data_IF_198299333477
#
_entry.id   IF_198299333477
#
_cell.length_a   1.000
_cell.length_b   1.000
_cell.length_c   1.000
_cell.angle_alpha   90.00
_cell.angle_beta   90.00
_cell.angle_gamma   90.00
#
_symmetry.space_group_name_H-M   'P 1'
#
loop_
_entity.id
_entity.type
_entity.pdbx_description
1 polymer ?
#
# COMPACT_ATOMS: atom_id res chain seq x y z
N UNK A 1 7.01 22.98 1.83
CA UNK A 1 6.24 23.43 2.86
C UNK A 1 7.44 24.36 4.00
N UNK A 2 7.09 25.35 4.67
CA UNK A 2 7.37 25.87 5.58
C UNK A 2 7.39 25.97 7.03
N UNK A 3 7.84 25.54 8.42
CA UNK A 3 7.50 25.34 9.60
C UNK A 3 8.21 26.20 10.28
N UNK A 4 7.73 27.24 11.22
CA UNK A 4 8.50 28.29 12.18
C UNK A 4 8.21 27.83 13.03
N UNK A 5 8.32 28.11 14.52
CA UNK A 5 8.37 27.85 15.91
C UNK A 5 9.55 29.28 16.11
N UNK A 6 8.51 30.24 17.53
CA UNK A 6 9.21 30.89 18.31
C UNK A 6 9.39 30.33 19.61
N UNK A 7 10.62 30.56 20.01
CA UNK A 7 10.75 30.33 21.15
C UNK A 7 10.92 31.36 22.46
N UNK A 8 10.54 31.05 23.83
CA UNK A 8 10.01 32.10 24.71
C UNK A 8 11.21 33.04 25.05
N UNK A 9 12.23 32.50 24.84
CA UNK A 9 13.70 33.76 24.47
C UNK A 9 13.69 33.94 23.18
N UNK A 10 12.69 34.40 22.26
CA UNK A 10 12.30 35.25 21.20
C UNK A 10 13.52 34.45 19.82
N UNK A 11 14.14 33.48 19.81
CA UNK A 11 14.76 33.09 18.92
C UNK A 11 13.69 32.06 18.35
N UNK A 12 13.91 32.24 17.14
CA UNK A 12 13.14 31.80 15.75
C UNK A 12 13.62 30.69 15.36
N UNK A 13 13.61 29.60 14.88
CA UNK A 13 13.63 28.04 14.57
C UNK A 13 12.76 28.15 13.01
N UNK A 14 13.03 27.75 11.49
CA UNK A 14 12.45 27.53 10.24
C UNK A 14 13.03 26.41 9.57
N UNK A 15 12.57 25.75 9.57
CA UNK A 15 12.81 24.37 8.01
C UNK A 15 11.75 24.12 6.97
N UNK A 16 12.11 24.49 6.11
CA UNK A 16 11.18 23.61 5.09
C UNK A 16 11.39 22.42 4.22
N UNK A 17 10.33 21.88 3.86
CA UNK A 17 10.04 20.19 3.33
C UNK A 17 9.50 20.29 2.14
N UNK A 18 9.89 19.44 1.28
CA UNK A 18 9.46 19.32 0.04
C UNK A 18 9.04 17.85 0.16
N UNK A 19 7.77 17.65 -0.75
CA UNK A 19 7.18 16.37 -0.57
C UNK A 19 7.42 15.59 -2.28
N UNK A 20 8.33 14.83 -2.00
CA UNK A 20 8.75 14.25 -3.53
C UNK A 20 7.78 13.57 -3.90
N UNK A 21 6.92 12.59 -3.10
CA UNK A 21 5.80 12.01 -4.03
C UNK A 21 6.04 10.56 -3.53
N UNK A 22 4.65 9.68 -3.10
CA UNK A 22 4.86 7.95 -2.43
C UNK A 22 4.73 8.54 -0.79
N UNK A 23 4.80 9.89 -0.44
CA UNK A 23 5.01 9.91 1.41
C UNK A 23 6.49 10.25 1.22
N UNK A 24 7.32 10.22 0.60
CA UNK A 24 8.68 10.94 1.14
C UNK A 24 8.65 12.28 1.26
N UNK A 25 9.64 12.77 2.18
CA UNK A 25 9.97 14.11 2.26
C UNK A 25 11.41 13.87 2.57
N UNK A 26 11.73 15.58 1.85
CA UNK A 26 13.05 16.08 2.19
C UNK A 26 13.38 17.35 2.41
N UNK A 27 14.94 17.84 2.88
CA UNK A 27 15.09 19.18 3.41
C UNK A 27 16.14 19.56 2.88
N UNK A 28 16.60 20.80 2.77
CA UNK A 28 17.39 21.51 1.89
C UNK A 28 18.61 21.36 1.94
N UNK A 29 18.84 20.87 3.46
CA UNK A 29 19.95 20.52 4.29
C UNK A 29 20.38 18.88 4.37
N UNK A 30 19.60 18.17 3.71
CA UNK A 30 19.80 16.74 3.72
C UNK A 30 21.28 16.78 3.06
N UNK A 31 22.12 15.83 3.86
CA UNK A 31 23.38 15.35 2.83
C UNK A 31 23.27 14.62 1.58
N UNK A 32 23.95 14.90 0.61
CA UNK A 32 23.56 13.89 -0.16
C UNK A 32 23.56 12.47 -0.13
N UNK A 33 22.45 12.01 -0.99
CA UNK A 33 22.25 10.37 -0.43
C UNK A 33 23.49 9.40 -1.31
N UNK A 34 24.19 10.25 -1.63
CA UNK A 34 25.35 9.16 -2.48
C UNK A 34 26.54 8.72 -1.10
N UNK A 35 26.39 9.86 -0.31
CA UNK A 35 27.06 9.77 0.70
C UNK A 35 26.44 8.71 1.63
N UNK A 36 25.47 8.25 2.03
CA UNK A 36 25.05 7.62 2.87
C UNK A 36 24.83 6.15 2.58
N UNK A 37 25.52 5.29 3.60
CA UNK A 37 25.39 3.60 3.89
C UNK A 37 23.95 3.04 2.96
N UNK A 38 24.45 2.69 2.04
CA UNK A 38 23.58 1.81 1.89
C UNK A 38 23.66 0.52 2.07
N UNK A 39 22.35 -0.01 2.29
CA UNK A 39 22.07 -1.57 2.31
C UNK A 39 22.07 -1.77 0.92
N UNK A 40 23.01 -2.67 0.62
CA UNK A 40 23.45 -4.08 -0.20
C UNK A 40 22.59 -5.53 -0.26
N UNK A 41 21.41 -5.32 -0.75
CA UNK A 41 20.90 -6.62 -1.40
C UNK A 41 21.84 -8.19 -1.62
N UNK A 42 21.48 -9.26 -1.28
CA UNK A 42 22.18 -10.05 -1.16
C UNK A 42 22.12 -10.71 -3.55
N UNK A 43 20.76 -10.51 -3.58
CA UNK A 43 21.01 -10.42 -5.07
C UNK A 43 19.87 -9.08 -5.63
N UNK A 44 20.89 -7.73 -6.17
CA UNK A 44 20.43 -7.21 -6.67
C UNK A 44 19.51 -7.45 -8.11
N UNK A 45 18.46 -6.42 -8.18
CA UNK A 45 17.40 -6.84 -8.97
C UNK A 45 17.10 -5.40 -10.03
N UNK A 46 18.12 -4.42 -10.42
CA UNK A 46 18.02 -3.23 -10.90
C UNK A 46 17.43 -2.87 -12.56
N UNK A 47 17.20 -4.37 -13.01
CA UNK A 47 16.85 -4.75 -13.97
C UNK A 47 15.54 -5.67 -14.09
N UNK A 48 14.93 -5.54 -15.18
CA UNK A 48 14.20 -7.21 -14.90
C UNK A 48 14.74 -8.55 -15.87
N UNK A 49 16.21 -7.85 -16.49
CA UNK A 49 16.77 -8.84 -16.78
C UNK A 49 17.86 -9.58 -15.52
N UNK A 50 17.93 -8.39 -14.48
CA UNK A 50 19.00 -9.40 -13.46
C UNK A 50 17.72 -10.15 -12.71
N UNK A 51 16.64 -9.85 -12.51
CA UNK A 51 15.37 -10.25 -11.65
C UNK A 51 15.43 -11.82 -12.28
N UNK A 52 15.27 -12.01 -13.65
CA UNK A 52 14.80 -13.19 -14.17
C UNK A 52 16.22 -14.23 -13.86
N UNK A 53 17.28 -13.38 -14.39
CA UNK A 53 18.51 -14.09 -14.51
C UNK A 53 18.98 -14.59 -12.84
N UNK A 54 18.80 -13.73 -11.79
CA UNK A 54 18.18 -14.39 -10.27
C UNK A 54 17.55 -15.38 -9.81
N UNK A 55 16.27 -14.99 -10.48
CA UNK A 55 15.49 -16.43 -9.90
C UNK A 55 15.66 -17.25 -10.93
N UNK A 56 16.60 -17.49 -12.10
CA UNK A 56 16.57 -19.04 -13.10
C UNK A 56 17.83 -19.17 -12.09
N UNK A 57 19.20 -18.71 -12.14
CA UNK A 57 19.95 -19.14 -11.00
C UNK A 57 19.96 -19.70 -9.92
N UNK A 58 18.21 -19.11 -9.10
CA UNK A 58 18.55 -19.48 -7.40
C UNK A 58 17.38 -20.56 -7.30
N UNK A 59 16.78 -21.21 -8.78
CA UNK A 59 15.46 -21.70 -8.76
C UNK A 59 14.31 -20.97 -7.48
N UNK A 60 14.71 -19.56 -7.83
CA UNK A 60 13.22 -19.09 -7.33
C UNK A 60 12.08 -18.06 -7.84
N UNK A 61 11.06 -18.32 -7.23
CA UNK A 61 10.09 -16.97 -7.94
C UNK A 61 10.53 -15.73 -7.61
N UNK A 62 9.77 -14.60 -7.95
CA UNK A 62 10.05 -13.03 -7.66
C UNK A 62 9.50 -13.34 -6.38
N UNK A 63 8.30 -13.51 -5.79
CA UNK A 63 8.24 -13.60 -4.33
C UNK A 63 9.09 -13.94 -3.57
N UNK A 64 9.87 -15.03 -4.03
CA UNK A 64 10.84 -15.86 -2.87
C UNK A 64 12.01 -15.08 -3.04
N UNK A 65 12.71 -14.44 -4.38
CA UNK A 65 13.86 -13.55 -4.60
C UNK A 65 13.63 -12.63 -3.75
N UNK A 66 12.28 -11.70 -3.89
CA UNK A 66 11.84 -10.54 -2.91
C UNK A 66 12.11 -10.94 -1.53
N UNK A 67 11.71 -11.90 -1.28
CA UNK A 67 12.07 -12.12 0.15
C UNK A 67 13.02 -12.57 0.91
N UNK A 68 14.18 -12.51 0.01
CA UNK A 68 15.63 -12.85 0.39
C UNK A 68 15.92 -11.80 0.19
N UNK A 69 16.13 -10.68 -0.51
CA UNK A 69 16.30 -9.67 -0.64
C UNK A 69 16.04 -8.78 0.79
N UNK A 70 14.96 -9.27 1.06
CA UNK A 70 14.18 -8.04 2.07
C UNK A 70 15.14 -8.09 3.36
N UNK A 71 15.72 -9.78 3.59
CA UNK A 71 16.67 -9.90 4.79
C UNK A 71 17.95 -9.41 4.87
N UNK A 72 18.50 -8.34 3.84
CA UNK A 72 19.26 -7.64 3.95
C UNK A 72 18.89 -6.36 5.19
N UNK A 73 17.54 -5.63 5.11
CA UNK A 73 17.07 -5.22 5.72
C UNK A 73 16.59 -5.43 7.35
N UNK A 74 15.84 -6.69 7.51
CA UNK A 74 14.91 -6.98 8.38
C UNK A 74 14.98 -8.75 8.74
N UNK A 75 14.53 -9.13 9.86
CA UNK A 75 14.61 -10.48 9.78
C UNK A 75 13.41 -11.00 9.43
N UNK A 76 12.81 -12.38 9.29
CA UNK A 76 12.24 -13.02 8.46
C UNK A 76 10.70 -12.78 9.30
N UNK A 77 10.75 -12.63 10.74
CA UNK A 77 9.77 -12.56 11.71
C UNK A 77 8.89 -11.23 11.35
N UNK A 78 9.83 -10.13 11.28
CA UNK A 78 9.67 -9.00 10.54
C UNK A 78 9.28 -8.91 9.50
N UNK A 79 9.38 -9.09 8.55
CA UNK A 79 8.79 -9.05 7.49
C UNK A 79 7.64 -9.68 7.19
N UNK A 80 7.21 -11.08 7.46
CA UNK A 80 6.13 -11.72 7.52
C UNK A 80 4.94 -10.74 8.52
N UNK A 81 5.66 -10.21 9.62
CA UNK A 81 4.48 -9.25 10.65
C UNK A 81 3.85 -7.87 9.94
N UNK A 82 5.23 -7.27 8.90
CA UNK A 82 4.40 -6.00 7.59
C UNK A 82 3.76 -6.31 6.68
N UNK A 83 4.07 -7.76 6.28
CA UNK A 83 3.46 -7.77 5.12
C UNK A 83 1.76 -8.43 5.45
N UNK A 84 1.62 -9.05 7.02
CA UNK A 84 0.22 -9.48 7.20
C UNK A 84 -0.52 -8.27 7.89
N UNK A 85 0.45 -7.00 8.43
CA UNK A 85 -0.26 -6.02 8.65
C UNK A 85 -0.18 -5.03 8.08
N UNK A 86 0.45 -4.75 6.39
CA UNK A 86 -0.13 -4.44 5.35
C UNK A 86 -1.65 -5.07 4.65
N UNK A 87 -1.65 -6.51 5.00
CA UNK A 87 -2.62 -7.14 4.18
C UNK A 87 -3.73 -6.50 4.81
N UNK A 88 -3.74 -6.65 6.53
CA UNK A 88 -5.04 -6.30 7.36
C UNK A 88 -5.20 -5.17 6.85
N UNK A 89 -4.83 -4.04 6.84
CA UNK A 89 -5.11 -2.86 6.56
C UNK A 89 -5.53 -2.68 4.81
N UNK A 90 -5.28 -2.93 3.90
CA UNK A 90 -5.73 -3.25 3.00
C UNK A 90 -7.28 -3.56 2.69
N UNK A 91 -7.18 -4.88 3.77
CA UNK A 91 -8.92 -5.40 3.66
C UNK A 91 -9.65 -4.82 4.40
N UNK A 92 -9.22 -4.20 5.73
CA UNK A 92 -9.63 -2.94 6.43
C UNK A 92 -10.66 -1.90 5.38
N UNK A 93 -9.47 -1.10 4.78
CA UNK A 93 -9.98 0.02 4.00
C UNK A 93 -10.65 -0.24 2.93
N UNK A 94 -10.51 -1.71 2.21
CA UNK A 94 -12.02 -2.03 1.64
C UNK A 94 -12.79 -2.12 1.96
N UNK A 95 -13.22 -2.53 3.40
CA UNK A 95 -14.15 -2.89 4.04
C UNK A 95 -14.95 -1.66 3.98
N UNK A 96 -14.44 -0.94 4.46
CA UNK A 96 -14.58 0.49 4.99
C UNK A 96 -15.67 0.72 3.80
N UNK A 97 -14.26 0.76 2.32
CA UNK A 97 -15.02 1.41 1.30
C UNK A 97 -16.23 1.17 0.72
N UNK A 98 -16.63 -0.05 0.65
CA UNK A 98 -17.30 -0.91 0.15
C UNK A 98 -18.75 -0.76 1.07
N UNK A 99 -18.74 -0.14 2.20
CA UNK A 99 -19.97 0.14 3.16
C UNK A 99 -19.70 1.60 3.03
N UNK A 100 -19.26 2.36 2.74
CA UNK A 100 -19.29 3.69 2.80
C UNK A 100 -19.72 4.67 1.62
N UNK A 101 -21.13 4.94 1.59
CA UNK A 101 -21.81 5.96 0.14
C UNK A 101 -22.12 7.23 0.19
N UNK A 102 -22.35 7.74 -0.70
CA UNK A 102 -22.60 9.85 -0.67
C UNK A 102 -21.19 9.77 -1.70
N UNK A 103 -20.65 10.94 -1.36
CA UNK A 103 -19.71 12.14 -2.67
C UNK A 103 -18.68 12.01 -2.01
N UNK A 104 -17.74 11.96 -2.67
CA UNK A 104 -16.07 12.59 -2.75
C UNK A 104 -16.18 14.43 -2.49
N UNK A 105 -15.02 14.77 -1.52
CA UNK A 105 -15.21 15.73 -1.45
C UNK A 105 -14.27 16.44 -2.27
N UNK A 106 -14.26 18.13 -2.49
CA UNK A 106 -13.58 18.80 -3.67
C UNK A 106 -14.30 18.91 -4.57
N UNK A 107 -15.39 19.12 -4.38
CA UNK A 107 -16.35 19.96 -5.58
C UNK A 107 -16.87 19.63 -6.68
N UNK A 108 -16.29 18.06 -7.26
CA UNK A 108 -16.71 17.47 -8.30
C UNK A 108 -17.93 16.60 -8.89
N UNK A 109 -18.84 16.80 -7.32
CA UNK A 109 -19.53 15.92 -7.35
C UNK A 109 -19.42 14.30 -7.63
N UNK A 110 -18.58 13.76 -7.47
CA UNK A 110 -17.97 12.70 -7.81
C UNK A 110 -18.61 11.66 -6.71
N UNK A 111 -19.66 10.51 -7.38
CA UNK A 111 -20.37 9.50 -6.38
C UNK A 111 -19.38 8.82 -5.86
N UNK A 112 -18.99 7.83 -5.31
CA UNK A 112 -18.97 6.63 -4.54
C UNK A 112 -19.76 5.84 -4.75
N UNK A 113 -18.86 4.56 -5.72
CA UNK A 113 -19.72 3.48 -6.59
C UNK A 113 -19.31 2.15 -5.77
N UNK A 114 -18.63 2.03 -5.01
CA UNK A 114 -18.32 0.80 -4.38
C UNK A 114 -19.10 -0.08 -3.92
N UNK A 115 -19.92 0.71 -2.18
CA UNK A 115 -20.97 -0.03 -1.79
C UNK A 115 -21.96 0.01 -2.93
N UNK A 116 -22.75 0.68 -4.07
CA UNK A 116 -23.73 0.28 -4.70
C UNK A 116 -23.35 -0.96 -5.80
N UNK A 117 -22.20 -1.37 -5.79
CA UNK A 117 -21.51 -2.37 -6.76
C UNK A 117 -21.49 -3.58 -5.66
N UNK A 118 -21.23 -3.44 -4.38
CA UNK A 118 -21.18 -4.41 -3.47
C UNK A 118 -22.19 -4.99 -3.07
N UNK A 119 -23.45 -4.40 -3.27
CA UNK A 119 -24.62 -4.51 -3.20
C UNK A 119 -25.34 -5.49 -4.23
N UNK A 120 -25.41 -4.80 -5.24
CA UNK A 120 -25.32 -5.33 -6.62
C UNK A 120 -25.05 -6.85 -7.27
N UNK A 121 -23.47 -7.20 -6.50
CA UNK A 121 -22.63 -8.29 -6.53
C UNK A 121 -23.17 -9.08 -5.33
N UNK A 122 -23.49 -8.94 -4.21
CA UNK A 122 -23.87 -9.63 -3.49
C UNK A 122 -25.32 -10.02 -3.02
N UNK A 123 -26.58 -9.32 -3.66
CA UNK A 123 -27.67 -9.07 -3.86
C UNK A 123 -28.68 -8.66 -2.14
N UNK A 124 -29.15 -9.38 -1.75
CA UNK A 124 -29.83 -9.70 -0.89
C UNK A 124 -29.02 -10.18 0.53
N UNK A 125 -27.58 -10.74 0.58
CA UNK A 125 -26.88 -11.16 1.35
C UNK A 125 -26.95 -10.28 2.57
N UNK A 126 -26.90 -10.46 3.78
CA UNK A 126 -26.71 -9.42 4.84
C UNK A 126 -25.54 -9.86 5.48
N UNK A 127 -24.42 -8.86 5.82
CA UNK A 127 -23.68 -9.26 7.04
C UNK A 127 -22.80 -8.02 7.51
N UNK A 128 -22.27 -8.57 8.83
CA UNK A 128 -22.06 -7.62 9.97
C UNK A 128 -20.81 -7.44 10.42
N UNK A 129 -19.98 -8.01 9.65
CA UNK A 129 -18.58 -8.14 9.87
C UNK A 129 -17.58 -8.23 8.56
N UNK A 130 -16.67 -7.72 8.58
CA UNK A 130 -15.70 -8.29 7.65
C UNK A 130 -15.31 -9.60 7.15
N UNK A 131 -15.29 -10.72 8.26
CA UNK A 131 -15.23 -12.08 8.18
C UNK A 131 -16.13 -12.67 7.35
N UNK A 132 -17.81 -12.42 7.55
CA UNK A 132 -18.66 -12.57 6.91
C UNK A 132 -19.00 -12.11 5.31
N UNK A 133 -18.33 -10.86 5.08
CA UNK A 133 -18.14 -10.19 3.79
C UNK A 133 -17.15 -11.03 2.80
N UNK A 134 -16.11 -11.26 3.63
CA UNK A 134 -15.20 -12.12 2.64
C UNK A 134 -15.90 -13.42 2.48
N UNK A 135 -16.56 -14.27 3.43
CA UNK A 135 -16.96 -15.74 3.41
C UNK A 135 -18.19 -15.47 1.88
N UNK A 136 -18.71 -14.78 1.89
CA UNK A 136 -20.48 -13.87 0.90
C UNK A 136 -19.09 -14.00 -0.40
N UNK A 137 -18.19 -13.14 -0.29
CA UNK A 137 -17.71 -12.97 -1.66
C UNK A 137 -17.17 -14.19 -2.04
N UNK A 138 -16.13 -15.12 -1.60
CA UNK A 138 -15.75 -16.15 -1.57
C UNK A 138 -16.57 -17.65 -2.26
N UNK A 139 -18.16 -17.34 -1.92
CA UNK A 139 -18.75 -18.24 -2.84
C UNK A 139 -19.56 -17.85 -3.69
N UNK A 140 -19.39 -16.45 -4.25
CA UNK A 140 -19.81 -15.85 -5.35
C UNK A 140 -19.09 -16.76 -6.78
N UNK A 141 -19.85 -17.01 -7.59
CA UNK A 141 -19.38 -17.36 -9.14
C UNK A 141 -18.12 -16.58 -9.64
N UNK A 142 -17.24 -17.17 -10.09
CA UNK A 142 -15.79 -16.57 -10.20
C UNK A 142 -15.80 -16.09 -12.04
N UNK A 143 -16.98 -16.41 -12.81
CA UNK A 143 -16.92 -15.45 -14.19
C UNK A 143 -16.25 -14.53 -14.44
N UNK A 144 -15.80 -14.65 -15.57
CA UNK A 144 -14.93 -13.07 -15.94
C UNK A 144 -16.05 -11.80 -15.91
N UNK A 145 -17.18 -11.69 -16.13
CA UNK A 145 -17.92 -10.80 -15.77
C UNK A 145 -18.17 -10.17 -14.33
N UNK A 146 -18.27 -11.39 -13.39
CA UNK A 146 -18.35 -11.24 -11.83
C UNK A 146 -17.24 -10.66 -11.46
N UNK A 147 -15.99 -11.27 -11.77
CA UNK A 147 -14.73 -10.92 -11.16
C UNK A 147 -14.43 -10.00 -11.58
N UNK A 148 -14.76 -9.53 -12.89
CA UNK A 148 -14.15 -8.23 -13.28
C UNK A 148 -15.10 -6.79 -12.65
N UNK A 149 -16.33 -6.76 -12.58
CA UNK A 149 -16.95 -6.25 -11.55
C UNK A 149 -16.67 -5.99 -10.05
N UNK A 150 -16.27 -7.14 -9.48
CA UNK A 150 -15.23 -7.29 -7.93
C UNK A 150 -13.94 -6.24 -8.42
N UNK A 151 -13.51 -6.69 -9.31
CA UNK A 151 -12.17 -5.36 -9.19
C UNK A 151 -12.15 -4.53 -9.32
N UNK A 152 -13.41 -4.23 -10.39
CA UNK A 152 -14.02 -2.30 -10.36
C UNK A 152 -14.55 -1.67 -9.02
N UNK A 153 -14.85 -2.86 -8.04
CA UNK A 153 -15.66 -2.25 -6.62
C UNK A 153 -14.47 -2.15 -5.76
N UNK A 154 -13.27 -2.52 -5.70
CA UNK A 154 -11.75 -2.33 -4.82
C UNK A 154 -11.51 -0.94 -6.20
#
# INVERSE_FOLDING_TARGET
>A
MGFKAVLKDGRTLEKVYYSLGGGFIATEDEPDPSTLKKTVTPYPCHSGADLARNCERLGLSVSGLTYVNEQAWRSREEIDALALLLWKEIRECIFRGVNHEGFLPGGLHVRRRAAEINRRLLGDAVYGSMGQWLELIKTQPRDFTRVNKWISCF
#
